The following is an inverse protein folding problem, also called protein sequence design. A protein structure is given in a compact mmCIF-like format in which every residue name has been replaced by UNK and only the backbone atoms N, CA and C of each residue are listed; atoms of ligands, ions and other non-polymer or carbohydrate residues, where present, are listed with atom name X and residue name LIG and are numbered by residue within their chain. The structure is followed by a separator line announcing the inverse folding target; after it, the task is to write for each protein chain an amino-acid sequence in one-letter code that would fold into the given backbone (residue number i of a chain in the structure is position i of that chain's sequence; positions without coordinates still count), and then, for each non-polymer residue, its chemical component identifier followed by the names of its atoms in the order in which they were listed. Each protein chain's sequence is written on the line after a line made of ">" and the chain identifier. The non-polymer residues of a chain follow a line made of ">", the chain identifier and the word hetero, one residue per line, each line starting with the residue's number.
data_IF_903622557435
#
_entry.id   IF_903622557435
#
_cell.length_a   1.000
_cell.length_b   1.000
_cell.length_c   1.000
_cell.angle_alpha   90.00
_cell.angle_beta   90.00
_cell.angle_gamma   90.00
#
_symmetry.space_group_name_H-M   'P 1'
#
loop_
_entity.id
_entity.type
_entity.pdbx_description
1 polymer ?
#
# COMPACT_ATOMS: atom_id res chain seq x y z
N UNK A 1 -17.52 20.77 4.36
CA UNK A 1 -18.23 19.24 4.87
C UNK A 1 -17.16 18.38 4.70
N UNK A 2 -16.97 18.05 5.86
CA UNK A 2 -15.87 16.76 5.97
C UNK A 2 -16.12 15.42 5.05
N UNK A 3 -17.20 15.02 5.48
CA UNK A 3 -17.96 13.77 4.80
C UNK A 3 -17.90 14.01 3.32
N UNK A 4 -18.11 14.98 2.78
CA UNK A 4 -17.89 15.45 1.56
C UNK A 4 -16.61 15.35 0.43
N UNK A 5 -15.67 15.57 1.47
CA UNK A 5 -14.39 15.69 1.02
C UNK A 5 -13.54 14.54 1.20
N UNK A 6 -13.72 13.52 2.51
CA UNK A 6 -13.51 12.12 2.22
C UNK A 6 -14.14 11.27 1.17
N UNK A 7 -15.62 11.35 0.85
CA UNK A 7 -15.90 10.50 -0.29
C UNK A 7 -15.11 11.08 -1.75
N UNK A 8 -15.43 12.39 -1.93
CA UNK A 8 -14.33 12.89 -3.07
C UNK A 8 -13.03 12.27 -3.28
N UNK A 9 -12.54 12.29 -2.11
CA UNK A 9 -10.96 11.94 -2.33
C UNK A 9 -10.55 10.32 -2.01
N UNK A 10 -11.83 9.76 -1.21
CA UNK A 10 -11.75 8.21 -1.44
C UNK A 10 -11.75 7.97 -3.04
N UNK A 11 -12.77 8.42 -3.87
CA UNK A 11 -12.83 8.28 -5.07
C UNK A 11 -12.22 8.75 -6.16
N UNK A 12 -11.28 9.74 -5.73
CA UNK A 12 -9.91 9.76 -6.19
C UNK A 12 -8.76 8.94 -6.11
N UNK A 13 -9.09 7.86 -4.63
CA UNK A 13 -8.08 7.01 -4.65
C UNK A 13 -8.62 6.12 -5.35
N UNK A 14 -10.06 5.87 -5.13
CA UNK A 14 -10.32 4.40 -5.99
C UNK A 14 -10.36 4.60 -7.50
N UNK A 15 -10.15 5.47 -8.37
CA UNK A 15 -9.84 6.11 -9.93
C UNK A 15 -8.63 5.66 -9.82
N UNK A 16 -6.78 5.62 -9.15
CA UNK A 16 -5.96 5.48 -9.10
C UNK A 16 -6.24 3.55 -8.68
N UNK A 17 -6.92 3.33 -7.98
CA UNK A 17 -7.00 1.89 -8.33
C UNK A 17 -7.34 1.17 -8.96
N UNK A 18 -8.41 1.84 -9.91
CA UNK A 18 -8.91 1.16 -10.97
C UNK A 18 -7.72 1.17 -12.10
N UNK A 19 -7.28 2.57 -12.59
CA UNK A 19 -6.13 2.59 -13.70
C UNK A 19 -4.72 1.62 -12.81
N UNK A 20 -4.05 1.31 -12.04
CA UNK A 20 -3.62 0.59 -11.26
C UNK A 20 -3.99 -0.97 -11.99
N UNK A 21 -5.32 -1.31 -11.33
CA UNK A 21 -5.99 -3.00 -11.92
C UNK A 21 -5.81 -2.94 -13.49
N UNK A 22 -6.49 -2.05 -14.22
CA UNK A 22 -6.28 -1.83 -16.03
C UNK A 22 -5.02 -2.20 -16.25
N UNK A 23 -3.78 -1.39 -16.04
CA UNK A 23 -2.49 -1.70 -16.43
C UNK A 23 -2.00 -3.27 -15.91
N UNK A 24 -2.43 -3.45 -14.93
CA UNK A 24 -1.99 -5.17 -14.43
C UNK A 24 -2.35 -6.16 -15.33
N UNK A 25 -4.11 -5.80 -16.03
CA UNK A 25 -4.86 -6.56 -16.69
C UNK A 25 -3.81 -6.75 -18.14
N UNK A 26 -3.57 -5.17 -18.47
CA UNK A 26 -3.22 -5.04 -19.90
C UNK A 26 -1.32 -5.75 -20.26
N UNK A 27 -1.04 -5.73 -18.81
CA UNK A 27 0.33 -6.31 -19.15
C UNK A 27 0.61 -7.07 -18.28
N UNK A 28 -0.22 -8.21 -17.97
CA UNK A 28 -0.31 -9.54 -17.48
C UNK A 28 0.70 -9.31 -15.99
N UNK A 29 0.61 -8.73 -15.51
CA UNK A 29 1.85 -8.05 -14.25
C UNK A 29 1.56 -9.35 -13.44
N UNK A 30 2.25 -9.76 -12.46
CA UNK A 30 2.27 -10.76 -11.00
C UNK A 30 2.34 -10.05 -9.98
N UNK A 31 1.86 -8.59 -9.88
CA UNK A 31 1.44 -7.60 -8.83
C UNK A 31 0.21 -7.28 -8.80
N UNK A 32 -0.25 -6.90 -7.51
CA UNK A 32 -1.71 -6.40 -7.70
C UNK A 32 -2.15 -5.16 -8.33
N UNK A 33 -2.71 -4.82 -8.72
CA UNK A 33 -3.01 -3.34 -9.63
C UNK A 33 -3.41 -2.77 -8.74
N UNK A 34 -3.68 -2.90 -7.23
CA UNK A 34 -3.70 -1.68 -6.36
C UNK A 34 -2.25 -1.25 -5.98
N UNK A 35 -0.97 -1.98 -6.02
CA UNK A 35 0.25 -1.49 -5.65
C UNK A 35 0.88 -0.60 -6.84
N UNK A 36 0.25 -1.22 -8.20
CA UNK A 36 0.46 -0.15 -9.54
C UNK A 36 0.35 0.89 -9.09
N UNK A 37 -1.25 1.22 -8.79
CA UNK A 37 -2.06 2.62 -8.26
C UNK A 37 -1.49 3.37 -7.29
N UNK A 38 -0.72 2.30 -5.87
CA UNK A 38 0.05 3.13 -4.83
C UNK A 38 1.16 3.56 -5.17
N UNK A 39 2.00 3.48 -6.40
CA UNK A 39 3.32 3.76 -7.51
C UNK A 39 2.92 4.93 -7.73
N UNK A 40 1.63 4.68 -8.73
CA UNK A 40 1.34 6.08 -9.46
C UNK A 40 1.47 7.11 -9.03
N UNK A 41 0.75 6.77 -7.98
CA UNK A 41 -0.08 8.17 -6.85
C UNK A 41 1.44 8.87 -6.08
N UNK A 42 2.27 7.84 -5.56
CA UNK A 42 3.71 7.93 -5.00
C UNK A 42 4.17 9.24 -5.73
N UNK A 43 4.64 8.49 -7.00
CA UNK A 43 5.34 9.31 -8.01
C UNK A 43 4.61 10.75 -8.27
N UNK A 44 3.22 10.80 -8.86
CA UNK A 44 2.59 11.91 -9.19
C UNK A 44 2.96 12.75 -7.71
N UNK A 45 2.43 12.26 -6.10
CA UNK A 45 2.74 13.21 -5.59
C UNK A 45 4.00 13.51 -5.22
N UNK A 46 5.00 12.95 -5.06
CA UNK A 46 6.35 13.17 -4.83
C UNK A 46 6.80 14.17 -6.64
N UNK A 47 6.60 14.52 -7.38
CA UNK A 47 6.47 15.36 -8.42
C UNK A 47 5.97 16.99 -8.10
N UNK A 48 5.17 16.59 -7.36
CA UNK A 48 4.31 17.91 -6.66
C UNK A 48 3.22 18.28 -8.13
N UNK A 49 3.19 16.93 -8.88
CA UNK A 49 1.82 17.42 -9.84
C UNK A 49 0.64 17.78 -9.13
N UNK A 50 0.08 16.77 -8.42
CA UNK A 50 -1.11 16.81 -7.65
C UNK A 50 -0.74 17.42 -6.24
N UNK A 51 -1.85 18.15 -5.84
CA UNK A 51 -1.09 18.63 -4.06
C UNK A 51 -1.82 16.91 -3.05
N UNK A 52 -0.75 17.09 -2.09
CA UNK A 52 -1.31 16.38 -1.27
C UNK A 52 -3.02 16.00 -0.38
N UNK A 53 -3.32 17.85 -0.24
CA UNK A 53 -4.80 18.00 0.21
C UNK A 53 -5.45 17.23 -0.30
N UNK A 54 -5.62 17.68 -1.72
CA UNK A 54 -6.53 16.64 -2.25
C UNK A 54 -6.98 15.13 -1.54
N UNK A 55 -5.73 14.69 -1.04
CA UNK A 55 -6.07 13.22 -0.66
C UNK A 55 -5.75 13.00 0.58
N UNK A 56 -5.60 13.91 1.50
CA UNK A 56 -5.15 13.55 2.90
C UNK A 56 -6.22 13.42 3.82
N UNK A 57 -7.44 13.91 3.88
CA UNK A 57 -8.29 13.25 4.63
C UNK A 57 -9.43 11.73 3.92
N UNK A 58 -9.02 11.75 2.84
CA UNK A 58 -9.69 10.32 2.33
C UNK A 58 -8.87 9.15 2.34
N UNK A 59 -7.44 9.54 2.50
CA UNK A 59 -6.39 8.61 2.92
C UNK A 59 -6.76 7.81 4.39
N UNK A 60 -6.46 9.40 5.30
CA UNK A 60 -6.00 9.03 6.55
C UNK A 60 -7.36 8.50 7.22
N UNK A 61 -8.74 8.10 6.55
CA UNK A 61 -9.76 7.89 6.88
C UNK A 61 -9.31 6.22 6.36
N UNK A 62 -9.33 5.70 5.23
CA UNK A 62 -9.24 4.67 5.09
C UNK A 62 -7.92 3.86 5.75
N UNK A 63 -6.86 4.35 6.15
CA UNK A 63 -5.73 4.11 7.01
C UNK A 63 -6.36 3.87 8.39
N UNK A 64 -7.67 4.78 8.93
CA UNK A 64 -7.82 4.65 10.21
C UNK A 64 -9.03 3.10 10.47
N UNK A 65 -9.25 3.06 9.37
CA UNK A 65 -10.37 1.88 8.76
C UNK A 65 -9.95 0.64 8.41
N UNK A 66 -8.52 0.62 8.39
CA UNK A 66 -7.79 -0.81 7.83
C UNK A 66 -8.16 -1.49 9.10
N UNK A 67 -7.83 -1.60 10.18
CA UNK A 67 -8.13 -2.37 11.34
C UNK A 67 -9.35 -3.20 11.05
N UNK A 68 -10.49 -2.43 10.99
CA UNK A 68 -11.92 -3.05 10.76
C UNK A 68 -11.95 -3.88 9.09
N UNK A 69 -11.40 -3.30 8.14
CA UNK A 69 -11.36 -4.34 6.98
C UNK A 69 -10.26 -5.25 7.50
N UNK A 70 -9.49 -5.58 8.39
CA UNK A 70 -8.72 -6.97 7.99
C UNK A 70 -9.38 -7.73 8.68
N UNK A 71 -10.42 -7.74 9.80
CA UNK A 71 -11.56 -8.39 10.58
C UNK A 71 -11.96 -9.69 9.53
N UNK A 72 -12.66 -9.09 8.43
CA UNK A 72 -13.39 -10.27 7.41
C UNK A 72 -12.46 -11.36 6.86
N UNK A 73 -11.00 -11.14 6.65
CA UNK A 73 -10.35 -11.38 6.06
C UNK A 73 -9.44 -12.43 7.03
N UNK A 74 -9.05 -12.12 8.43
CA UNK A 74 -8.77 -12.98 9.24
C UNK A 74 -9.81 -13.92 9.30
N UNK A 75 -11.31 -13.62 9.71
CA UNK A 75 -11.99 -14.94 9.87
C UNK A 75 -12.00 -15.89 8.27
N UNK A 76 -11.52 -15.15 7.22
CA UNK A 76 -11.68 -16.18 6.20
C UNK A 76 -10.39 -16.74 6.01
N UNK A 77 -9.44 -16.56 6.65
CA UNK A 77 -8.74 -17.07 6.73
C UNK A 77 -8.75 -18.68 7.71
N UNK A 78 -9.15 -18.70 8.55
CA UNK A 78 -10.17 -19.71 9.17
C UNK A 78 -10.72 -21.47 8.30
N UNK A 79 -11.04 -20.73 7.18
CA UNK A 79 -11.37 -21.60 6.13
C UNK A 79 -10.01 -22.33 5.73
N UNK A 80 -8.88 -21.96 5.71
CA UNK A 80 -7.96 -22.38 5.02
C UNK A 80 -6.83 -22.98 5.92
N UNK A 81 -7.57 -23.46 7.48
CA UNK A 81 -6.78 -24.32 8.58
C UNK A 81 -5.99 -25.47 7.92
N UNK A 82 -6.44 -25.85 7.07
CA UNK A 82 -5.60 -27.50 6.29
C UNK A 82 -4.45 -26.91 5.68
N UNK A 83 -4.59 -26.08 4.62
CA UNK A 83 -3.76 -25.39 3.96
C UNK A 83 -2.44 -24.94 4.68
N UNK A 84 -2.75 -24.36 6.17
CA UNK A 84 -1.62 -23.76 7.12
C UNK A 84 -0.71 -25.05 7.67
N UNK A 85 -2.07 -26.24 8.15
CA UNK A 85 -1.30 -27.20 8.47
C UNK A 85 -0.57 -28.00 7.62
N UNK A 86 -0.49 -28.13 6.25
CA UNK A 86 0.50 -28.75 5.04
C UNK A 86 1.59 -27.97 4.46
N UNK A 87 0.89 -26.81 4.37
CA UNK A 87 2.29 -25.56 4.15
C UNK A 87 2.73 -24.34 4.77
N UNK A 88 2.40 -24.76 6.37
CA UNK A 88 2.89 -23.95 7.28
C UNK A 88 4.36 -23.31 7.96
N UNK A 89 5.01 -24.49 7.38
CA UNK A 89 6.24 -24.36 7.57
C UNK A 89 7.29 -23.29 6.08
N UNK A 90 7.19 -23.57 5.31
CA UNK A 90 6.70 -22.70 3.81
C UNK A 90 6.15 -21.11 3.77
N UNK A 91 5.34 -21.25 4.42
CA UNK A 91 4.70 -19.98 5.04
C UNK A 91 5.25 -19.03 5.86
N UNK A 92 5.64 -19.66 7.03
CA UNK A 92 6.18 -19.22 8.25
C UNK A 92 7.78 -18.56 7.76
N UNK A 93 8.36 -19.73 6.96
CA UNK A 93 9.64 -19.34 5.77
C UNK A 93 9.54 -17.80 4.99
N UNK A 94 8.56 -17.77 4.22
CA UNK A 94 8.66 -16.93 3.54
C UNK A 94 8.37 -15.42 4.18
N UNK A 95 7.16 -15.67 4.96
CA UNK A 95 7.19 -14.31 5.76
C UNK A 95 8.52 -14.43 6.40
N UNK A 96 8.86 -15.33 7.77
CA UNK A 96 10.14 -14.51 7.96
C UNK A 96 11.44 -13.95 6.87
N UNK A 97 11.59 -13.98 5.75
CA UNK A 97 12.80 -13.85 5.02
C UNK A 97 12.17 -12.53 4.29
N UNK A 98 10.63 -12.59 4.12
CA UNK A 98 10.46 -11.37 3.40
C UNK A 98 10.30 -10.26 4.58
N UNK A 99 9.87 -10.50 5.80
CA UNK A 99 10.11 -9.24 6.52
C UNK A 99 11.08 -8.87 6.94
N UNK A 100 11.96 -9.83 6.80
CA UNK A 100 13.75 -9.60 7.08
C UNK A 100 14.12 -8.60 5.81
N UNK A 101 13.90 -8.97 4.22
CA UNK A 101 14.30 -8.58 3.48
C UNK A 101 13.45 -6.82 3.35
N UNK A 102 12.57 -6.76 3.73
CA UNK A 102 11.31 -5.42 4.26
C UNK A 102 12.15 -4.53 5.12
N UNK A 103 12.43 -5.21 5.99
CA UNK A 103 13.32 -4.58 7.02
C UNK A 103 14.51 -3.81 6.65
N UNK A 104 15.56 -4.40 5.43
CA UNK A 104 16.68 -3.91 5.61
C UNK A 104 16.32 -2.87 3.83
N UNK A 105 15.40 -3.46 3.26
CA UNK A 105 15.41 -2.42 2.03
C UNK A 105 14.79 -1.26 2.32
N UNK A 106 13.69 -1.01 3.71
CA UNK A 106 13.05 0.29 3.91
C UNK A 106 14.32 0.89 4.82
N UNK A 107 14.86 -0.07 5.19
CA UNK A 107 15.59 0.79 6.62
C UNK A 107 17.03 1.70 5.89
N UNK A 108 17.20 1.47 4.62
CA UNK A 108 18.45 1.48 3.86
C UNK A 108 17.85 3.22 3.08
N UNK A 109 16.73 2.63 2.39
CA UNK A 109 15.76 3.60 1.41
C UNK A 109 15.77 4.78 2.50
N UNK A 110 15.12 4.86 3.63
CA UNK A 110 14.64 5.77 4.58
C UNK A 110 15.79 6.37 4.95
N UNK A 111 17.10 5.61 5.28
CA UNK A 111 18.63 6.40 5.48
C UNK A 111 18.57 7.25 4.42
N UNK A 112 18.95 6.67 3.09
CA UNK A 112 18.82 7.24 1.84
C UNK A 112 18.46 9.09 1.58
N UNK A 113 17.19 8.48 2.28
CA UNK A 113 16.45 9.75 1.96
C UNK A 113 16.95 11.01 2.68
N UNK A 114 16.85 10.38 4.27
CA UNK A 114 16.77 11.26 5.32
C UNK A 114 18.18 11.74 5.34
N UNK A 115 19.44 11.30 5.11
CA UNK A 115 21.00 11.64 4.89
C UNK A 115 20.87 12.72 3.51
N UNK A 116 20.07 12.37 2.45
CA UNK A 116 19.71 13.73 1.83
C UNK A 116 19.38 14.31 2.20
N UNK A 117 18.45 14.76 2.51
CA UNK A 117 17.47 15.88 3.57
C UNK A 117 18.14 16.46 4.18
N UNK A 118 19.03 15.87 5.20
CA UNK A 118 20.01 16.64 5.49
C UNK A 118 21.04 17.55 5.15
N UNK A 119 21.98 17.15 4.25
CA UNK A 119 22.00 17.49 3.17
C UNK A 119 22.07 18.92 2.39
N UNK A 120 20.53 18.42 2.15
CA UNK A 120 19.78 19.76 1.57
C UNK A 120 19.66 21.29 2.77
N UNK A 121 19.82 20.40 4.03
CA UNK A 121 19.22 21.38 5.13
C UNK A 121 20.83 22.43 5.63
N UNK A 122 22.02 21.77 5.43
CA UNK A 122 23.07 21.99 5.80
C UNK A 122 24.08 22.94 4.66
#
# INVERSE_FOLDING_TARGET
>A
MKFTKIIIQVVALYVFYMIGTWIERALHLPIPGSLIGMFLLFILLGLKVLPVKWFDFGAETLVDLMPFLLIPSIIGLMNYGSFFVHKGMSLLLTVVVSTFLIIVVAGHTGQYFANRKEKEIQ
#
